data_IF_235464901460
#
_entry.id   IF_235464901460
#
_cell.length_a   1.000
_cell.length_b   1.000
_cell.length_c   1.000
_cell.angle_alpha   90.00
_cell.angle_beta   90.00
_cell.angle_gamma   90.00
#
_symmetry.space_group_name_H-M   'P 1'
#
loop_
_entity.id
_entity.type
_entity.pdbx_description
1 polymer ?
#
# COMPACT_ATOMS: atom_id res chain seq x y z
N UNK A 1 65.84 25.62 18.77
CA UNK A 1 65.23 26.82 18.39
C UNK A 1 64.24 26.95 18.98
N UNK A 2 63.49 27.34 20.27
CA UNK A 2 62.98 28.60 20.77
C UNK A 2 61.04 28.61 20.16
N UNK A 3 59.92 28.02 20.58
CA UNK A 3 59.53 28.22 21.99
C UNK A 3 58.91 29.75 21.43
N UNK A 4 57.19 29.93 22.02
CA UNK A 4 56.33 30.96 22.41
C UNK A 4 55.24 30.21 22.38
N UNK A 5 54.45 30.01 23.50
CA UNK A 5 54.09 30.51 24.39
C UNK A 5 53.17 31.92 24.68
N UNK A 6 52.01 31.90 24.59
CA UNK A 6 51.67 33.18 25.31
C UNK A 6 49.93 32.71 25.68
N UNK A 7 49.78 33.27 26.79
CA UNK A 7 49.25 33.29 27.87
C UNK A 7 47.41 33.67 28.04
N UNK A 8 46.59 33.07 28.36
CA UNK A 8 45.78 33.34 29.58
C UNK A 8 45.45 34.77 29.16
N UNK A 9 43.72 35.64 29.22
CA UNK A 9 43.24 36.24 30.27
C UNK A 9 41.61 35.57 30.90
N UNK A 10 41.50 35.58 31.87
CA UNK A 10 39.97 35.36 32.55
C UNK A 10 39.69 36.70 32.55
N UNK A 11 38.24 36.50 32.02
CA UNK A 11 37.36 37.46 33.01
C UNK A 11 35.87 36.34 33.37
N UNK A 12 35.24 36.31 34.71
CA UNK A 12 33.97 36.00 35.38
C UNK A 12 33.64 37.71 35.45
N UNK A 13 32.28 37.99 35.05
CA UNK A 13 31.02 37.78 36.02
C UNK A 13 29.76 38.69 35.09
N UNK A 14 29.04 38.05 35.66
CA UNK A 14 27.46 38.21 35.65
C UNK A 14 26.24 37.76 35.95
N UNK A 15 25.81 37.30 37.09
CA UNK A 15 24.93 36.92 37.17
C UNK A 15 23.60 38.14 37.00
N UNK A 16 22.68 37.93 36.44
CA UNK A 16 21.18 39.03 36.99
C UNK A 16 20.06 37.90 36.12
N UNK A 17 19.42 37.74 37.83
CA UNK A 17 17.72 37.63 37.58
C UNK A 17 16.48 38.03 36.58
N UNK A 18 15.68 36.82 35.99
CA UNK A 18 14.63 37.00 35.56
C UNK A 18 13.99 35.57 36.14
N UNK A 19 13.32 35.93 37.67
CA UNK A 19 12.29 35.81 38.63
C UNK A 19 10.76 36.04 37.40
N UNK A 20 10.12 35.29 37.46
CA UNK A 20 8.54 35.62 37.28
C UNK A 20 8.40 35.75 36.25
N UNK A 21 7.43 34.70 35.89
CA UNK A 21 6.37 34.42 34.88
C UNK A 21 6.01 32.36 35.60
N UNK A 22 4.96 33.44 36.58
CA UNK A 22 4.11 32.25 37.18
C UNK A 22 3.02 32.23 36.70
N UNK A 23 1.89 31.09 36.27
CA UNK A 23 0.87 31.25 36.38
C UNK A 23 -0.12 31.53 35.03
N UNK A 24 0.11 30.77 34.13
CA UNK A 24 -1.27 30.35 32.83
C UNK A 24 -0.86 28.85 32.21
N UNK A 25 -0.37 28.24 32.56
CA UNK A 25 -0.68 26.43 32.69
C UNK A 25 -1.77 25.91 33.17
N UNK A 26 -2.66 26.36 31.95
CA UNK A 26 -4.15 25.48 32.93
C UNK A 26 -4.86 25.94 31.82
N UNK A 27 -6.00 25.18 30.72
CA UNK A 27 -7.08 25.83 29.86
C UNK A 27 -5.73 25.95 28.87
N UNK A 28 -5.10 25.17 27.81
CA UNK A 28 -5.45 24.79 26.57
C UNK A 28 -4.40 23.30 25.80
N UNK A 29 -4.67 22.74 27.19
CA UNK A 29 -3.92 20.98 26.81
C UNK A 29 -5.55 20.07 26.85
N UNK A 30 -5.54 19.11 25.70
CA UNK A 30 -6.43 18.31 25.44
C UNK A 30 -7.77 19.04 24.05
N UNK A 31 -7.10 19.45 23.04
CA UNK A 31 -7.62 18.97 21.53
C UNK A 31 -7.38 18.86 20.75
N UNK A 32 -6.26 19.17 20.14
CA UNK A 32 -5.67 19.15 18.86
C UNK A 32 -5.46 17.86 18.40
N UNK A 33 -5.52 16.67 19.23
CA UNK A 33 -5.72 15.26 18.54
C UNK A 33 -6.79 14.99 17.76
N UNK A 34 -7.96 15.52 18.25
CA UNK A 34 -9.47 15.47 17.79
C UNK A 34 -9.50 15.68 16.20
N UNK A 35 -8.62 17.07 15.80
CA UNK A 35 -8.74 17.76 14.10
C UNK A 35 -8.01 16.98 13.03
N UNK A 36 -7.50 16.30 13.82
CA UNK A 36 -6.50 15.35 12.52
C UNK A 36 -6.80 14.07 12.47
N UNK A 37 -8.37 13.45 13.28
CA UNK A 37 -8.99 12.39 12.90
C UNK A 37 -10.00 12.71 11.97
N UNK A 38 -10.53 14.23 11.82
CA UNK A 38 -11.25 14.68 10.64
C UNK A 38 -11.13 13.70 9.44
N UNK A 39 -11.98 12.58 9.65
CA UNK A 39 -12.68 11.94 8.54
C UNK A 39 -11.91 11.25 7.64
N UNK A 40 -11.06 10.15 8.34
CA UNK A 40 -10.57 9.09 7.08
C UNK A 40 -11.57 8.62 6.22
N UNK A 41 -12.77 8.89 6.43
CA UNK A 41 -14.16 7.99 5.68
C UNK A 41 -14.30 8.62 4.72
N UNK A 42 -13.73 10.23 4.29
CA UNK A 42 -13.90 10.58 3.01
C UNK A 42 -13.21 10.89 1.65
N UNK A 43 -12.08 9.59 1.95
CA UNK A 43 -11.56 9.16 1.37
C UNK A 43 -12.26 7.73 0.77
N UNK A 44 -13.07 7.11 1.34
CA UNK A 44 -13.51 5.61 0.99
C UNK A 44 -14.02 5.73 -0.46
N UNK A 45 -14.45 4.97 -1.02
CA UNK A 45 -15.21 4.95 -2.08
C UNK A 45 -16.83 5.25 -1.77
N UNK A 46 -17.27 6.24 -2.17
CA UNK A 46 -18.53 5.88 -2.42
C UNK A 46 -19.41 4.55 -2.49
N UNK A 47 -20.47 4.72 -1.28
CA UNK A 47 -21.45 3.29 -1.24
C UNK A 47 -22.08 3.11 -2.92
N UNK A 48 -21.79 2.41 -3.18
CA UNK A 48 -22.62 1.76 -4.70
C UNK A 48 -22.83 0.57 -5.00
N UNK A 49 -23.46 -0.10 -5.80
CA UNK A 49 -23.70 -1.50 -5.47
C UNK A 49 -22.54 -2.12 -6.01
N UNK A 50 -21.84 -3.27 -4.95
CA UNK A 50 -20.82 -3.85 -5.25
C UNK A 50 -21.25 -5.27 -5.89
N UNK A 51 -20.33 -5.23 -7.22
CA UNK A 51 -20.49 -6.70 -7.29
C UNK A 51 -19.32 -7.71 -7.33
N UNK A 52 -18.66 -7.08 -6.32
CA UNK A 52 -17.57 -7.84 -5.89
C UNK A 52 -16.97 -7.64 -4.11
N UNK A 53 -16.41 -8.71 -3.60
CA UNK A 53 -16.45 -8.54 -1.99
C UNK A 53 -15.50 -7.88 -1.25
N UNK A 54 -14.93 -7.21 -2.00
CA UNK A 54 -13.77 -6.28 -1.95
C UNK A 54 -13.23 -5.24 -2.32
N UNK A 55 -12.41 -4.52 -2.01
CA UNK A 55 -12.12 -2.79 -2.62
C UNK A 55 -10.60 -2.87 -2.56
N UNK A 56 -9.84 -2.55 -3.76
CA UNK A 56 -8.60 -1.86 -3.17
C UNK A 56 -8.31 -0.80 -3.77
N UNK A 57 -7.00 0.26 -2.96
CA UNK A 57 -6.23 1.11 -3.60
C UNK A 57 -5.46 0.45 -5.01
N UNK A 58 -5.10 1.24 -5.99
CA UNK A 58 -4.21 0.71 -6.82
C UNK A 58 -2.91 1.65 -6.64
N UNK A 59 -1.48 1.34 -7.29
CA UNK A 59 -0.55 1.63 -7.81
C UNK A 59 0.61 0.81 -8.98
N UNK A 60 0.60 1.44 -9.55
CA UNK A 60 2.10 0.80 -10.50
C UNK A 60 3.42 1.01 -9.80
N UNK A 61 4.00 -0.71 -9.87
CA UNK A 61 5.64 -0.60 -9.34
C UNK A 61 6.20 -1.34 -10.72
N UNK A 62 5.73 -1.59 -11.50
CA UNK A 62 7.09 -2.31 -12.94
C UNK A 62 7.12 -3.61 -12.48
N UNK A 63 7.76 -4.40 -13.49
CA UNK A 63 8.09 -5.79 -13.57
C UNK A 63 9.39 -5.83 -13.17
N UNK A 64 9.35 -7.00 -12.13
CA UNK A 64 10.64 -7.32 -11.53
C UNK A 64 11.10 -9.22 -11.88
N UNK A 65 11.66 -9.52 -12.16
CA UNK A 65 12.52 -10.77 -12.53
C UNK A 65 12.16 -11.45 -11.13
N UNK A 66 12.53 -11.25 -10.01
CA UNK A 66 13.23 -11.27 -8.52
C UNK A 66 12.09 -10.95 -7.51
N UNK A 67 10.63 -11.21 -8.06
CA UNK A 67 9.79 -11.14 -6.62
C UNK A 67 9.95 -11.66 -5.46
N UNK A 68 9.34 -11.13 -4.18
CA UNK A 68 9.29 -11.75 -3.00
C UNK A 68 8.58 -12.91 -2.99
N UNK A 69 7.54 -14.02 -4.36
CA UNK A 69 7.00 -15.31 -4.46
C UNK A 69 8.08 -16.24 -4.80
N UNK A 70 9.57 -15.18 -4.97
CA UNK A 70 10.35 -16.03 -6.44
C UNK A 70 9.71 -16.40 -7.51
N UNK A 71 9.24 -15.29 -8.35
CA UNK A 71 8.49 -15.51 -9.48
C UNK A 71 9.14 -14.41 -10.80
N UNK A 72 9.04 -14.39 -11.93
CA UNK A 72 9.34 -13.66 -12.89
C UNK A 72 8.04 -13.05 -12.97
N UNK A 73 8.06 -11.31 -12.80
CA UNK A 73 6.25 -11.00 -13.03
C UNK A 73 5.33 -11.27 -13.79
N UNK A 74 6.58 -10.68 -15.15
CA UNK A 74 6.46 -10.37 -16.59
C UNK A 74 6.33 -11.88 -17.13
N UNK A 75 7.22 -12.82 -17.01
CA UNK A 75 6.98 -13.58 -17.66
C UNK A 75 5.97 -14.84 -17.21
N UNK A 76 5.47 -14.46 -15.66
CA UNK A 76 4.42 -15.86 -15.72
C UNK A 76 3.04 -15.11 -16.24
N UNK A 77 2.84 -14.24 -16.63
CA UNK A 77 1.38 -13.76 -17.38
C UNK A 77 1.80 -13.32 -18.61
N UNK A 78 2.97 -13.40 -19.08
CA UNK A 78 3.01 -13.11 -20.79
C UNK A 78 2.25 -14.41 -21.73
N UNK A 79 1.27 -13.71 -22.35
CA UNK A 79 0.71 -13.77 -23.47
C UNK A 79 -0.80 -14.45 -22.35
N UNK A 80 -1.02 -14.29 -21.45
CA UNK A 80 -2.41 -14.39 -21.10
C UNK A 80 -3.39 -13.20 -20.52
N UNK A 81 -4.44 -13.59 -19.94
CA UNK A 81 -5.32 -12.20 -19.58
C UNK A 81 -4.94 -11.71 -18.15
N UNK A 82 -4.16 -12.36 -17.52
CA UNK A 82 -3.45 -12.05 -15.97
C UNK A 82 -2.97 -11.01 -15.93
N UNK A 83 -3.03 -9.98 -14.69
CA UNK A 83 -2.27 -9.15 -14.45
C UNK A 83 -1.50 -9.20 -12.85
N UNK A 84 -0.18 -9.15 -13.25
CA UNK A 84 0.52 -9.54 -11.90
C UNK A 84 0.83 -8.59 -11.17
N UNK A 85 0.44 -8.87 -9.88
CA UNK A 85 0.40 -7.59 -8.73
C UNK A 85 1.25 -7.78 -7.40
N UNK A 86 1.50 -7.14 -7.12
CA UNK A 86 1.58 -6.86 -5.23
C UNK A 86 0.97 -7.17 -4.35
N UNK A 87 0.14 -7.70 -3.71
CA UNK A 87 -0.60 -7.33 -3.00
C UNK A 87 -0.08 -7.04 -1.22
N UNK A 88 -0.53 -6.16 -0.85
CA UNK A 88 -0.52 -5.48 -0.02
C UNK A 88 0.15 -6.48 1.97
N UNK A 89 1.08 -6.00 2.46
CA UNK A 89 1.55 -7.10 3.67
C UNK A 89 0.22 -7.26 4.18
N UNK A 90 -0.69 -6.68 5.17
CA UNK A 90 -1.99 -7.13 5.16
C UNK A 90 -2.94 -8.20 4.35
N UNK A 91 -2.36 -8.39 3.38
CA UNK A 91 -3.21 -9.50 2.36
C UNK A 91 -2.98 -10.31 2.70
N UNK A 92 -1.20 -10.66 2.97
CA UNK A 92 -0.19 -11.67 2.60
C UNK A 92 -0.56 -13.18 3.52
N UNK A 93 -0.98 -14.02 2.76
CA UNK A 93 -1.59 -15.27 3.97
C UNK A 93 -0.61 -16.72 2.84
N UNK A 94 0.64 -16.35 2.99
CA UNK A 94 1.61 -17.21 3.04
C UNK A 94 2.39 -16.69 1.44
N UNK A 95 3.89 -17.25 1.67
CA UNK A 95 4.86 -16.77 0.56
C UNK A 95 6.16 -17.30 0.98
N UNK A 96 7.77 -17.47 0.26
CA UNK A 96 8.79 -17.86 1.12
C UNK A 96 9.32 -17.03 1.77
N UNK A 97 9.29 -16.06 1.63
CA UNK A 97 9.92 -14.76 2.17
C UNK A 97 9.02 -13.49 2.84
N UNK A 98 8.26 -13.83 3.07
CA UNK A 98 7.00 -12.79 3.90
C UNK A 98 6.29 -13.40 4.94
N UNK A 99 5.92 -12.90 6.07
CA UNK A 99 4.91 -12.91 6.63
C UNK A 99 3.72 -13.76 6.45
N UNK A 100 3.12 -14.77 7.10
CA UNK A 100 1.55 -15.02 7.26
C UNK A 100 0.60 -14.04 8.08
N UNK A 101 0.75 -12.66 7.69
CA UNK A 101 -0.08 -11.92 7.83
C UNK A 101 -1.91 -12.14 8.39
N UNK A 102 -1.87 -12.67 7.03
CA UNK A 102 -3.30 -13.76 6.64
C UNK A 102 -4.61 -12.41 6.46
N UNK A 103 -5.63 -12.88 5.64
CA UNK A 103 -6.75 -11.96 5.78
C UNK A 103 -7.72 -11.93 6.99
N UNK A 104 -8.62 -11.13 6.72
CA UNK A 104 -9.36 -10.87 8.00
C UNK A 104 -9.82 -9.31 8.06
N UNK A 105 -10.86 -9.20 9.15
CA UNK A 105 -11.55 -7.59 9.12
C UNK A 105 -11.45 -6.28 7.88
N UNK A 106 -12.11 -7.18 6.90
CA UNK A 106 -12.71 -6.85 5.80
C UNK A 106 -11.14 -6.72 4.82
N UNK A 107 -9.68 -7.25 5.48
CA UNK A 107 -8.57 -7.66 4.44
C UNK A 107 -9.08 -8.87 3.72
N UNK A 108 -8.37 -9.18 2.60
CA UNK A 108 -8.92 -10.36 1.34
C UNK A 108 -7.46 -10.94 2.02
N UNK A 109 -7.38 -12.15 1.72
CA UNK A 109 -6.48 -13.77 2.59
C UNK A 109 -5.94 -13.56 0.86
N UNK A 110 -4.60 -12.93 0.52
CA UNK A 110 -4.19 -12.92 -1.14
C UNK A 110 -2.44 -12.87 -0.94
N UNK A 111 -1.96 -14.00 -0.74
CA UNK A 111 -0.67 -14.81 -0.39
C UNK A 111 -0.08 -14.73 -2.26
N UNK A 112 1.38 -15.00 -2.47
CA UNK A 112 1.58 -15.35 -3.36
C UNK A 112 1.08 -16.64 -4.19
N UNK A 113 1.16 -16.80 -5.42
CA UNK A 113 0.36 -17.39 -6.16
C UNK A 113 -1.26 -17.28 -6.09
N UNK A 114 -1.85 -16.26 -4.86
CA UNK A 114 -3.09 -16.78 -5.09
C UNK A 114 -3.77 -15.94 -6.37
N UNK A 115 -4.75 -16.33 -7.11
CA UNK A 115 -5.69 -15.49 -8.00
C UNK A 115 -7.16 -14.73 -7.61
N UNK A 116 -7.83 -13.61 -8.28
CA UNK A 116 -8.71 -13.09 -8.51
C UNK A 116 -9.67 -12.98 -9.43
N UNK A 117 -10.57 -11.79 -9.48
CA UNK A 117 -10.45 -11.09 -10.60
C UNK A 117 -11.89 -9.74 -10.23
N UNK A 118 -11.38 -8.73 -11.09
CA UNK A 118 -11.85 -7.42 -10.44
C UNK A 118 -11.99 -6.53 -11.68
N UNK A 119 -12.56 -5.24 -11.25
CA UNK A 119 -13.17 -4.00 -12.51
C UNK A 119 -12.19 -2.57 -11.45
N UNK A 120 -11.96 -2.02 -12.73
CA UNK A 120 -10.91 -1.04 -12.30
C UNK A 120 -12.41 0.32 -11.82
N UNK A 121 -12.46 0.43 -10.45
CA UNK A 121 -14.02 2.15 -10.81
C UNK A 121 -13.41 3.42 -11.09
N UNK A 122 -14.30 3.92 -11.55
CA UNK A 122 -14.05 5.23 -12.23
C UNK A 122 -14.02 6.29 -11.05
N UNK A 123 -12.53 5.92 -10.29
CA UNK A 123 -12.80 6.79 -8.66
C UNK A 123 -11.41 6.64 -8.50
N UNK A 124 -10.63 8.23 -7.89
CA UNK A 124 -9.32 8.33 -7.80
C UNK A 124 -9.00 8.21 -6.12
N UNK A 125 -8.24 7.82 -5.15
CA UNK A 125 -7.83 8.19 -3.79
C UNK A 125 -7.89 9.39 -3.87
N UNK A 126 -8.31 10.24 -3.03
CA UNK A 126 -8.91 11.94 -2.80
C UNK A 126 -9.65 12.56 -3.33
N UNK A 127 -10.34 12.01 -4.37
CA UNK A 127 -11.05 12.72 -5.44
C UNK A 127 -10.37 13.46 -6.22
N UNK A 128 -9.57 13.07 -6.60
CA UNK A 128 -8.73 13.78 -7.93
C UNK A 128 -9.34 14.17 -8.86
N UNK A 129 -9.59 14.46 -10.08
CA UNK A 129 -9.94 14.59 -10.89
C UNK A 129 -9.70 13.66 -11.91
N UNK A 130 -10.37 13.00 -13.03
CA UNK A 130 -10.42 11.77 -13.48
C UNK A 130 -10.63 12.43 -14.70
N UNK A 131 -9.36 12.56 -15.58
CA UNK A 131 -9.24 12.78 -17.19
C UNK A 131 -9.40 11.41 -18.24
N UNK A 132 -9.68 10.60 -17.63
CA UNK A 132 -9.47 9.13 -18.34
C UNK A 132 -11.25 9.22 -18.50
N UNK A 133 -11.87 9.18 -19.95
CA UNK A 133 -13.04 9.32 -20.53
C UNK A 133 -13.96 7.79 -19.62
N UNK A 134 -14.91 8.16 -19.51
CA UNK A 134 -16.33 6.71 -19.06
C UNK A 134 -16.52 6.03 -19.75
N UNK A 135 -16.45 5.61 -21.15
CA UNK A 135 -16.17 5.07 -22.19
C UNK A 135 -14.76 3.93 -22.45
N UNK A 136 -13.34 4.60 -21.40
CA UNK A 136 -12.63 3.85 -21.58
C UNK A 136 -12.36 2.40 -21.29
N UNK A 137 -11.95 1.43 -21.91
CA UNK A 137 -12.44 -0.01 -22.01
C UNK A 137 -11.69 -0.35 -20.03
N UNK A 138 -10.80 0.48 -19.46
CA UNK A 138 -10.48 -0.32 -18.18
C UNK A 138 -11.42 -0.14 -17.08
N UNK A 139 -12.92 0.84 -17.13
CA UNK A 139 -14.01 0.44 -16.35
C UNK A 139 -15.01 -0.33 -16.87
N UNK A 140 -14.35 -1.29 -18.12
CA UNK A 140 -16.12 -1.80 -18.86
C UNK A 140 -15.48 -3.48 -18.86
N UNK A 141 -14.01 -3.35 -18.32
CA UNK A 141 -13.16 -4.99 -18.89
C UNK A 141 -13.40 -5.40 -17.44
N UNK A 142 -13.47 -6.77 -17.42
CA UNK A 142 -13.44 -7.42 -16.02
C UNK A 142 -11.77 -7.69 -16.29
N UNK A 143 -10.84 -8.24 -15.37
CA UNK A 143 -9.71 -8.61 -15.02
C UNK A 143 -9.39 -9.26 -14.00
N UNK A 144 -8.92 -10.70 -14.56
CA UNK A 144 -7.61 -11.50 -13.62
C UNK A 144 -6.56 -10.91 -13.65
N UNK A 145 -6.14 -11.46 -12.18
CA UNK A 145 -4.66 -11.41 -11.33
C UNK A 145 -4.32 -12.22 -10.76
N UNK A 146 -3.15 -11.73 -10.89
CA UNK A 146 -2.20 -13.25 -9.86
C UNK A 146 -1.33 -12.12 -9.03
N UNK A 147 -1.06 -13.15 -7.60
CA UNK A 147 -0.74 -12.61 -6.59
C UNK A 147 1.25 -12.50 -6.93
N UNK A 148 2.13 -11.70 -7.37
CA UNK A 148 3.71 -12.20 -7.83
C UNK A 148 4.75 -11.59 -6.53
N UNK A 149 3.78 -11.01 -6.00
CA UNK A 149 5.01 -10.05 -5.32
C UNK A 149 4.43 -9.41 -3.48
N UNK A 150 5.11 -9.10 -3.03
CA UNK A 150 4.21 -8.40 -1.54
C UNK A 150 4.54 -6.88 -1.71
N UNK A 151 3.65 -5.87 -1.40
CA UNK A 151 4.03 -4.63 -1.02
C UNK A 151 4.39 -4.45 0.12
N UNK A 152 5.32 -4.21 0.54
CA UNK A 152 5.62 -4.38 2.27
C UNK A 152 5.15 -2.58 2.80
N UNK A 153 4.75 -2.62 3.77
CA UNK A 153 4.04 -1.36 4.73
C UNK A 153 5.61 -0.46 4.86
N UNK A 154 6.55 -1.16 5.12
CA UNK A 154 8.15 0.15 6.14
C UNK A 154 8.20 0.86 4.85
N UNK A 155 8.04 0.96 4.01
CA UNK A 155 8.11 1.96 2.42
C UNK A 155 6.86 2.26 1.80
N UNK A 156 5.78 1.91 2.05
CA UNK A 156 4.67 2.05 1.20
C UNK A 156 3.59 2.43 2.34
N UNK A 157 3.64 2.81 3.57
CA UNK A 157 2.96 2.68 4.60
C UNK A 157 1.37 3.88 3.97
N UNK A 158 1.51 4.57 3.14
CA UNK A 158 0.33 5.50 2.57
C UNK A 158 -0.59 4.35 2.31
N UNK A 159 -0.52 3.29 1.58
CA UNK A 159 -1.26 2.54 0.51
C UNK A 159 -1.19 1.21 1.23
N UNK A 160 -0.13 0.64 1.29
CA UNK A 160 -0.03 -0.72 2.09
C UNK A 160 -0.16 -1.41 3.68
N UNK A 161 -1.30 -1.71 3.48
CA UNK A 161 -1.42 -1.84 5.66
C UNK A 161 -0.37 -3.26 6.16
N UNK A 162 -0.06 -2.80 7.37
CA UNK A 162 0.61 -3.84 7.86
C UNK A 162 0.03 -5.21 8.42
N UNK A 163 -1.22 -4.77 8.49
CA UNK A 163 -2.49 -5.91 9.71
C UNK A 163 -3.12 -5.87 8.99
N UNK A 164 -3.85 -7.15 9.01
CA UNK A 164 -5.20 -7.79 8.69
C UNK A 164 -6.34 -6.56 9.41
N UNK A 165 -7.38 -6.20 8.90
CA UNK A 165 -7.90 -4.90 9.13
C UNK A 165 -7.99 -3.63 9.39
N UNK A 166 -6.67 -3.43 9.12
CA UNK A 166 -5.59 -1.91 9.40
C UNK A 166 -6.76 -1.39 7.82
N UNK A 167 -6.65 0.05 7.84
CA UNK A 167 -7.23 0.72 6.91
C UNK A 167 -5.75 1.84 6.10
N UNK A 168 -5.28 1.68 4.78
CA UNK A 168 -4.55 2.62 4.57
C UNK A 168 -4.93 4.33 4.81
N UNK A 169 -4.22 4.98 4.02
CA UNK A 169 -4.44 6.43 4.29
C UNK A 169 -5.63 6.97 4.25
N UNK A 170 -6.24 6.34 3.01
CA UNK A 170 -7.31 6.65 2.30
C UNK A 170 -8.42 5.86 2.56
N UNK A 171 -8.56 4.83 4.15
CA UNK A 171 -9.45 4.34 4.06
C UNK A 171 -10.01 3.19 3.86
N UNK A 172 -9.19 2.12 2.73
CA UNK A 172 -9.17 1.07 2.03
C UNK A 172 -8.09 -0.29 2.63
N UNK A 173 -9.02 -1.34 3.29
CA UNK A 173 -8.52 -2.53 3.94
C UNK A 173 -7.08 -3.36 2.92
N UNK A 174 -7.69 -2.96 1.74
CA UNK A 174 -6.70 -3.74 0.85
C UNK A 174 -5.92 -2.90 -0.31
N UNK A 175 -4.74 -3.55 -0.72
CA UNK A 175 -3.70 -2.54 -1.80
C UNK A 175 -3.28 -3.36 -2.56
N UNK A 176 -3.06 -2.95 -3.82
CA UNK A 176 -2.51 -4.15 -5.01
C UNK A 176 -1.26 -2.70 -5.80
N UNK A 177 -0.39 -3.45 -5.66
CA UNK A 177 0.42 -2.67 -6.72
C UNK A 177 1.15 -3.21 -7.99
N UNK A 178 0.32 -2.83 -9.35
CA UNK A 178 0.01 -3.13 -10.32
C UNK A 178 1.80 -3.68 -11.33
N UNK A 179 2.31 -5.20 -11.56
CA UNK A 179 3.52 -4.96 -12.36
C UNK A 179 3.50 -4.63 -13.88
N UNK A 180 2.23 -5.03 -14.50
CA UNK A 180 1.60 -4.30 -15.63
C UNK A 180 0.07 -3.95 -15.19
N UNK A 181 -0.13 -2.68 -16.29
CA UNK A 181 -1.36 -1.98 -16.21
C UNK A 181 -2.01 -1.97 -17.47
N UNK A 182 -3.27 -2.05 -17.59
CA UNK A 182 -4.16 -1.38 -18.87
C UNK A 182 -3.76 -0.13 -19.69
N UNK A 183 -4.12 0.14 -20.36
CA UNK A 183 -4.12 1.38 -21.28
C UNK A 183 -4.87 2.33 -20.33
N UNK A 184 -4.54 3.80 -20.13
CA UNK A 184 -5.44 4.78 -19.02
C UNK A 184 -5.52 4.31 -18.12
N UNK A 185 -4.38 3.58 -17.29
CA UNK A 185 -4.64 3.64 -15.82
C UNK A 185 -4.14 4.38 -14.94
N UNK A 186 -4.84 4.64 -13.89
CA UNK A 186 -4.25 6.08 -13.23
C UNK A 186 -5.21 6.07 -11.89
N UNK A 187 -4.07 4.74 -10.91
CA UNK A 187 -4.55 4.51 -9.47
C UNK A 187 -5.97 4.37 -8.86
N UNK A 188 -6.68 3.90 -10.26
CA UNK A 188 -8.01 3.71 -9.94
C UNK A 188 -8.38 2.98 -8.49
N UNK A 189 -9.32 3.06 -8.00
CA UNK A 189 -9.87 1.78 -6.44
C UNK A 189 -9.95 1.03 -7.47
N UNK A 190 -9.76 -0.05 -7.04
CA UNK A 190 -10.08 -1.57 -7.40
C UNK A 190 -10.88 -2.74 -6.83
N UNK A 191 -12.26 -2.93 -7.32
CA UNK A 191 -12.99 -3.84 -7.18
C UNK A 191 -12.81 -5.22 -7.00
N UNK A 192 -12.66 -6.28 -6.52
CA UNK A 192 -12.28 -7.53 -6.35
C UNK A 192 -12.70 -8.37 -5.50
N UNK A 193 -12.63 -9.97 -5.98
CA UNK A 193 -13.24 -11.21 -5.91
C UNK A 193 -12.25 -12.32 -5.34
N UNK A 194 -11.24 -12.72 -4.98
CA UNK A 194 -10.51 -13.97 -4.89
C UNK A 194 -11.67 -14.98 -5.46
N UNK A 195 -10.22 -15.50 -6.52
CA UNK A 195 -10.76 -16.98 -6.75
C UNK A 195 -9.56 -17.68 -7.14
N UNK A 196 -9.80 -18.59 -7.22
CA UNK A 196 -8.99 -19.97 -7.43
C UNK A 196 -8.22 -19.59 -9.15
N UNK A 197 -6.86 -19.84 -9.14
CA UNK A 197 -6.21 -19.83 -10.27
C UNK A 197 -6.85 -20.82 -11.17
N UNK A 198 -7.16 -20.47 -12.93
CA UNK A 198 -7.32 -21.58 -13.95
C UNK A 198 -6.42 -22.58 -13.98
N UNK A 199 -6.20 -23.68 -14.48
CA UNK A 199 -5.35 -24.28 -14.97
C UNK A 199 -3.96 -24.07 -15.67
N UNK A 200 -4.29 -23.28 -16.59
CA UNK A 200 -2.84 -22.87 -17.20
C UNK A 200 -2.35 -21.80 -16.39
N UNK A 201 -2.45 -20.92 -15.12
CA UNK A 201 -1.80 -19.98 -14.34
C UNK A 201 -1.61 -21.22 -13.23
N UNK A 202 -2.13 -21.92 -12.57
CA UNK A 202 -1.52 -23.08 -11.63
C UNK A 202 -0.53 -23.44 -12.71
N UNK A 203 -0.37 -24.30 -13.85
CA UNK A 203 0.99 -25.00 -14.05
C UNK A 203 2.08 -24.32 -14.22
N UNK A 204 1.26 -23.04 -14.88
CA UNK A 204 2.52 -21.61 -14.54
C UNK A 204 3.17 -21.49 -13.51
N UNK A 205 2.52 -21.52 -12.32
CA UNK A 205 2.70 -20.60 -11.01
C UNK A 205 4.13 -22.42 -10.41
N UNK A 206 3.13 -23.67 -10.84
CA UNK A 206 4.16 -25.21 -10.69
C UNK A 206 5.53 -24.89 -11.25
N UNK A 207 5.65 -24.08 -12.32
CA UNK A 207 6.48 -24.47 -12.78
C UNK A 207 7.91 -23.47 -12.42
N UNK A 208 7.02 -21.92 -12.88
CA UNK A 208 8.17 -20.97 -12.25
C UNK A 208 8.48 -20.83 -10.58
N UNK A 209 7.52 -20.98 -10.00
CA UNK A 209 7.41 -20.67 -8.60
C UNK A 209 8.67 -21.35 -7.71
N UNK A 210 9.72 -21.00 -7.74
CA UNK A 210 10.85 -21.76 -6.39
C UNK A 210 10.56 -21.61 -5.07
N UNK A 211 9.22 -21.41 -5.04
CA UNK A 211 8.57 -21.59 -3.92
C UNK A 211 7.74 -22.69 -3.97
N UNK A 212 7.86 -23.82 -3.12
CA UNK A 212 6.31 -24.81 -2.99
C UNK A 212 5.25 -23.94 -2.67
N UNK A 213 4.29 -22.70 -3.53
CA UNK A 213 3.29 -22.37 -3.57
C UNK A 213 2.08 -23.51 -3.07
N UNK A 214 1.27 -23.68 -1.98
CA UNK A 214 0.24 -24.49 -1.71
C UNK A 214 -1.40 -24.16 -2.23
#
# INVERSE_FOLDING_TARGET
>A
MMARHVQLLLSITTLANVEAVNLRSRVFGNNLTGLLEQNRTDYAPAPHPRHYHFMATSTRYGTNPHTACGLDSAALVRGTDYLAVASAQAMQDGCCRCNRNGGGGRTASLGCGSCGKGRFVRQLPRGFKIWTPASAQIFHKEYKFVVVDICPHSHNAMWCPARAGQANQFGVHNHFDFATVPHHFDNYYFEFTPEPCNHDMQSRLARMSKCHLR
#
